data_IF_207162484170
#
_entry.id   IF_207162484170
#
_cell.length_a   1.000
_cell.length_b   1.000
_cell.length_c   1.000
_cell.angle_alpha   90.00
_cell.angle_beta   90.00
_cell.angle_gamma   90.00
#
_symmetry.space_group_name_H-M   'P 1'
#
loop_
_entity.id
_entity.type
_entity.pdbx_description
1 polymer ?
#
# COMPACT_ATOMS: atom_id res chain seq x y z
N UNK A 1 -33.94 -8.07 -16.15
CA UNK A 1 -33.05 -7.15 -15.13
C UNK A 1 -32.07 -7.75 -14.96
N UNK A 2 -30.69 -6.73 -15.12
CA UNK A 2 -29.12 -6.60 -15.30
C UNK A 2 -29.02 -7.79 -14.16
N UNK A 3 -27.98 -8.49 -14.34
CA UNK A 3 -27.55 -9.65 -13.43
C UNK A 3 -27.06 -8.55 -11.95
N UNK A 4 -26.49 -7.89 -12.07
CA UNK A 4 -25.84 -7.12 -10.76
C UNK A 4 -26.86 -6.35 -9.91
N UNK A 5 -28.42 -5.78 -10.70
CA UNK A 5 -29.54 -5.68 -10.03
C UNK A 5 -30.45 -7.00 -8.94
N UNK A 6 -30.27 -8.06 -9.56
CA UNK A 6 -30.05 -9.36 -9.30
C UNK A 6 -29.46 -9.81 -7.33
N UNK A 7 -28.53 -9.50 -7.56
CA UNK A 7 -27.23 -9.73 -6.28
C UNK A 7 -27.66 -8.41 -5.48
N UNK A 8 -28.33 -7.28 -5.65
CA UNK A 8 -28.42 -5.60 -5.07
C UNK A 8 -29.84 -6.32 -4.33
N UNK A 9 -30.77 -7.22 -4.84
CA UNK A 9 -32.19 -7.34 -4.50
C UNK A 9 -31.98 -8.58 -3.36
N UNK A 10 -31.45 -9.64 -3.81
CA UNK A 10 -30.73 -11.14 -2.94
C UNK A 10 -29.34 -11.20 -2.65
N UNK A 11 -28.94 -10.78 -1.59
CA UNK A 11 -27.23 -11.12 -1.06
C UNK A 11 -27.42 -12.38 -1.10
N UNK A 12 -26.43 -12.96 -1.63
CA UNK A 12 -25.60 -14.56 -1.48
C UNK A 12 -24.94 -14.45 -0.30
N UNK A 13 -24.13 -13.13 0.02
CA UNK A 13 -23.14 -12.88 1.05
C UNK A 13 -23.47 -12.04 2.03
N UNK A 14 -23.00 -12.00 3.46
CA UNK A 14 -23.21 -10.68 4.27
C UNK A 14 -22.70 -9.52 3.86
N UNK A 15 -21.41 -9.56 2.83
CA UNK A 15 -20.92 -8.36 2.30
C UNK A 15 -21.62 -7.37 1.11
N UNK A 16 -22.50 -8.14 0.32
CA UNK A 16 -23.13 -8.04 -0.91
C UNK A 16 -24.30 -7.25 -0.15
N UNK A 17 -24.76 -7.18 1.28
CA UNK A 17 -25.68 -6.73 1.90
C UNK A 17 -25.43 -5.35 2.53
N UNK A 18 -24.09 -5.17 2.67
CA UNK A 18 -23.95 -3.47 2.72
C UNK A 18 -23.52 -2.84 1.59
N UNK A 19 -23.33 -3.47 0.61
CA UNK A 19 -23.48 -2.33 -0.89
C UNK A 19 -24.65 -1.26 -1.18
N UNK A 20 -25.73 -2.23 -0.52
CA UNK A 20 -27.21 -1.81 -0.76
C UNK A 20 -27.49 -0.10 0.05
N UNK A 21 -26.37 -0.04 1.42
CA UNK A 21 -26.37 1.38 1.96
C UNK A 21 -25.68 2.39 1.20
N UNK A 22 -24.59 2.63 0.33
CA UNK A 22 -23.86 3.43 -0.17
C UNK A 22 -23.64 3.42 -1.82
N UNK A 23 -22.87 4.22 -1.79
CA UNK A 23 -22.43 4.67 -3.75
C UNK A 23 -21.01 3.98 -3.46
N UNK A 24 -20.47 2.68 -4.01
CA UNK A 24 -19.52 1.81 -4.18
C UNK A 24 -18.36 3.66 -4.59
N UNK A 25 -17.22 3.64 -4.12
CA UNK A 25 -16.11 4.80 -4.16
C UNK A 25 -15.48 4.37 -5.63
N UNK A 26 -14.90 2.73 -5.98
CA UNK A 26 -14.04 2.41 -6.74
C UNK A 26 -14.92 1.77 -7.82
N UNK A 27 -14.76 1.13 -8.86
CA UNK A 27 -15.55 0.25 -9.87
C UNK A 27 -15.03 -0.96 -9.20
N UNK A 28 -15.98 -1.72 -9.27
CA UNK A 28 -16.42 -2.94 -8.67
C UNK A 28 -16.29 -4.11 -9.80
N UNK A 29 -16.62 -3.94 -11.15
CA UNK A 29 -16.26 -4.38 -12.04
C UNK A 29 -14.43 -4.37 -12.85
N UNK A 30 -13.48 -3.56 -11.92
CA UNK A 30 -12.06 -3.08 -12.15
C UNK A 30 -11.93 -4.13 -11.04
N UNK A 31 -12.34 -3.89 -9.74
CA UNK A 31 -11.90 -5.00 -8.89
C UNK A 31 -12.08 -6.10 -8.41
N UNK A 32 -12.80 -7.01 -9.73
CA UNK A 32 -13.28 -8.30 -10.25
C UNK A 32 -12.50 -8.18 -10.87
N UNK A 33 -11.48 -7.70 -11.72
CA UNK A 33 -11.09 -8.61 -12.94
C UNK A 33 -9.46 -8.23 -12.20
N UNK A 34 -9.16 -7.72 -11.29
CA UNK A 34 -7.86 -7.11 -10.78
C UNK A 34 -7.23 -9.10 -10.10
N UNK A 35 -5.62 -8.96 -10.85
CA UNK A 35 -5.14 -10.42 -10.64
C UNK A 35 -4.86 -10.22 -8.74
N UNK A 36 -5.00 -11.74 -8.42
CA UNK A 36 -4.48 -11.50 -7.34
C UNK A 36 -3.39 -12.84 -7.34
N UNK A 37 -2.27 -12.29 -5.98
CA UNK A 37 -1.18 -13.07 -5.97
C UNK A 37 -0.85 -13.50 -4.74
N UNK A 38 -0.70 -15.01 -4.17
CA UNK A 38 -0.39 -15.24 -2.74
C UNK A 38 0.71 -14.67 -2.24
N UNK A 39 1.42 -14.08 -1.65
CA UNK A 39 2.37 -13.03 -0.55
C UNK A 39 3.46 -14.41 -0.16
N UNK A 40 4.20 -14.50 0.11
CA UNK A 40 5.15 -14.42 1.06
C UNK A 40 4.70 -13.82 2.32
N UNK A 41 4.08 -14.55 3.40
CA UNK A 41 3.43 -13.72 4.54
C UNK A 41 4.49 -14.41 5.84
N UNK A 42 4.66 -13.42 7.01
CA UNK A 42 5.33 -13.55 7.99
C UNK A 42 5.65 -12.49 8.90
N UNK A 43 6.53 -12.45 9.41
CA UNK A 43 6.44 -11.53 10.97
C UNK A 43 8.32 -10.39 10.33
N UNK A 44 7.95 -9.40 10.42
CA UNK A 44 9.15 -8.54 10.69
C UNK A 44 9.59 -8.07 12.31
N UNK A 45 10.83 -8.85 12.06
CA UNK A 45 11.29 -8.66 13.87
C UNK A 45 12.83 -7.99 13.95
N UNK A 46 11.97 -7.03 14.68
CA UNK A 46 13.31 -6.03 15.28
C UNK A 46 13.84 -6.64 16.34
N UNK A 47 15.20 -6.48 16.07
CA UNK A 47 16.22 -6.95 16.76
C UNK A 47 16.33 -5.28 17.75
N UNK A 48 17.12 -5.79 19.10
CA UNK A 48 18.24 -4.44 20.16
C UNK A 48 18.89 -4.21 19.46
N UNK A 49 19.65 -4.53 18.58
CA UNK A 49 20.92 -4.16 17.92
C UNK A 49 20.37 -2.93 16.69
N UNK A 50 18.65 -2.88 16.46
CA UNK A 50 18.51 -1.92 15.24
C UNK A 50 18.33 -2.41 14.11
N UNK A 51 19.15 -3.69 13.74
CA UNK A 51 18.27 -3.95 12.53
C UNK A 51 17.32 -5.41 12.67
N UNK A 52 16.80 -5.47 11.39
CA UNK A 52 15.04 -6.11 11.59
C UNK A 52 15.67 -7.34 10.70
N UNK A 53 14.52 -8.31 10.50
CA UNK A 53 14.41 -9.18 9.45
C UNK A 53 13.03 -9.64 9.26
N UNK A 54 12.89 -10.61 7.63
CA UNK A 54 11.52 -11.10 7.78
C UNK A 54 11.86 -12.24 7.92
N UNK A 55 10.64 -13.25 8.74
CA UNK A 55 10.46 -14.62 8.94
C UNK A 55 9.32 -15.29 8.59
N UNK A 56 9.47 -16.45 7.34
CA UNK A 56 7.89 -16.73 7.43
C UNK A 56 7.13 -17.16 8.52
N UNK A 57 5.93 -16.86 8.42
CA UNK A 57 4.92 -17.46 9.11
C UNK A 57 3.75 -17.24 8.29
N UNK A 58 2.69 -18.24 8.36
CA UNK A 58 1.79 -18.47 8.02
C UNK A 58 0.25 -17.49 8.42
N UNK A 59 0.80 -17.12 10.04
CA UNK A 59 -0.47 -16.24 10.56
C UNK A 59 0.17 -14.57 10.61
N UNK A 60 1.43 -14.70 10.05
CA UNK A 60 2.35 -13.27 9.92
C UNK A 60 1.77 -11.56 9.29
N UNK A 61 2.19 -10.85 10.07
CA UNK A 61 1.53 -9.98 9.88
C UNK A 61 1.77 -8.88 8.40
N UNK A 62 2.59 -9.45 8.54
CA UNK A 62 3.29 -8.90 7.02
C UNK A 62 3.59 -9.92 5.45
N UNK A 63 3.08 -9.12 4.56
CA UNK A 63 2.54 -9.70 3.07
C UNK A 63 3.63 -9.39 2.43
N UNK A 64 4.53 -9.81 1.43
CA UNK A 64 5.05 -9.54 0.61
C UNK A 64 5.12 -10.52 -1.13
N UNK A 65 5.01 -9.40 -1.46
CA UNK A 65 4.89 -9.58 -3.27
C UNK A 65 6.16 -9.78 -3.68
N UNK A 66 6.95 -8.64 -3.62
CA UNK A 66 8.28 -7.98 -4.02
C UNK A 66 9.30 -7.48 -3.39
N UNK A 67 10.45 -8.32 -2.82
CA UNK A 67 11.21 -8.02 -2.23
C UNK A 67 11.86 -6.77 -2.58
N UNK A 68 12.68 -5.84 -1.35
CA UNK A 68 13.51 -4.56 -1.94
C UNK A 68 14.24 -5.26 -3.18
N UNK A 69 14.82 -4.41 -4.34
CA UNK A 69 16.00 -4.31 -4.78
C UNK A 69 17.19 -3.18 -4.71
N UNK A 70 18.49 -3.40 -4.52
CA UNK A 70 19.13 -2.32 -4.09
C UNK A 70 19.00 -0.71 -4.82
N UNK A 71 18.39 -1.01 -6.16
CA UNK A 71 18.77 0.14 -6.35
C UNK A 71 16.83 0.98 -6.98
N UNK A 72 16.11 0.03 -6.48
CA UNK A 72 14.44 0.55 -5.88
C UNK A 72 14.58 1.65 -5.03
N UNK A 73 13.51 2.32 -5.77
CA UNK A 73 12.83 3.64 -4.94
C UNK A 73 11.65 3.31 -4.36
N UNK A 74 11.20 3.76 -3.39
CA UNK A 74 10.33 2.99 -2.29
C UNK A 74 9.57 4.35 -1.55
N UNK A 75 8.03 4.08 -1.48
CA UNK A 75 7.14 4.88 -0.16
C UNK A 75 6.31 4.31 0.78
N UNK A 76 6.22 4.40 1.56
CA UNK A 76 5.08 3.74 2.29
C UNK A 76 4.39 4.69 2.93
N UNK A 77 2.97 4.40 2.78
CA UNK A 77 1.99 4.68 3.56
C UNK A 77 1.27 4.11 4.89
N UNK A 78 0.83 4.66 5.41
CA UNK A 78 0.70 4.20 6.64
C UNK A 78 -0.48 5.01 7.42
N UNK A 79 -1.79 4.26 7.70
CA UNK A 79 -2.90 4.93 8.41
C UNK A 79 -2.62 4.21 10.39
N UNK A 80 -3.02 4.67 11.36
CA UNK A 80 -2.55 4.05 12.65
C UNK A 80 -3.51 4.27 13.32
N UNK A 81 -3.86 3.13 13.84
CA UNK A 81 -4.53 2.62 15.40
C UNK A 81 -4.60 3.17 16.72
N UNK A 82 -5.18 2.90 17.65
CA UNK A 82 -4.97 2.90 19.19
C UNK A 82 -4.10 1.66 19.48
N UNK A 83 -3.95 0.65 18.78
CA UNK A 83 -3.27 -0.87 19.09
C UNK A 83 -4.09 -1.72 20.33
N UNK A 84 -5.21 -0.91 20.53
CA UNK A 84 -5.93 -1.96 21.54
C UNK A 84 -6.40 -3.28 21.35
N UNK A 85 -6.71 -4.41 21.73
CA UNK A 85 -6.42 -5.58 21.43
C UNK A 85 -8.13 -5.92 20.50
N UNK A 86 -9.18 -4.96 20.83
CA UNK A 86 -10.23 -5.22 20.55
C UNK A 86 -10.53 -3.75 19.38
N UNK A 87 -9.63 -3.25 19.77
CA UNK A 87 -10.00 -1.42 18.52
C UNK A 87 -9.71 -1.94 17.22
N UNK A 88 -9.48 -0.70 16.55
CA UNK A 88 -8.84 -0.82 14.44
C UNK A 88 -7.49 -1.44 14.56
N UNK A 89 -7.14 -1.70 13.58
CA UNK A 89 -6.11 -1.66 12.94
C UNK A 89 -5.18 -1.04 12.57
N UNK A 90 -3.82 -0.87 12.73
CA UNK A 90 -2.64 0.01 12.05
C UNK A 90 -2.40 -0.85 10.87
N UNK A 91 -1.97 -0.16 9.27
CA UNK A 91 -1.86 -0.55 8.28
C UNK A 91 -0.74 -0.21 7.76
N UNK A 92 0.02 -0.55 6.76
CA UNK A 92 1.00 0.15 6.23
C UNK A 92 1.46 -0.45 4.36
N UNK A 93 1.60 0.05 3.98
CA UNK A 93 1.63 -0.18 2.24
C UNK A 93 2.69 0.58 1.81
N UNK A 94 3.68 -0.68 0.96
CA UNK A 94 4.81 -0.13 0.40
C UNK A 94 4.94 -0.69 -1.17
N UNK A 95 4.87 0.60 -1.88
CA UNK A 95 5.24 0.89 -3.21
C UNK A 95 6.45 1.14 -3.83
N UNK A 96 6.45 0.29 -5.15
CA UNK A 96 7.80 0.50 -5.30
C UNK A 96 7.30 1.35 -6.86
N UNK A 97 8.01 2.86 -6.55
CA UNK A 97 7.84 4.18 -7.16
C UNK A 97 8.27 4.05 -8.51
N UNK A 98 8.77 2.61 -9.16
CA UNK A 98 9.44 3.04 -10.40
C UNK A 98 8.21 2.11 -11.46
N UNK A 99 8.15 1.34 -10.45
CA UNK A 99 6.71 0.54 -11.67
C UNK A 99 5.83 0.30 -11.00
N UNK A 100 5.16 1.33 -9.91
CA UNK A 100 3.63 0.98 -9.76
C UNK A 100 3.09 0.00 -8.67
N UNK A 101 4.14 -1.19 -8.37
CA UNK A 101 3.55 -2.16 -7.87
C UNK A 101 3.89 -2.03 -6.31
N UNK A 102 2.76 -2.78 -5.07
CA UNK A 102 2.28 -2.57 -4.02
C UNK A 102 3.14 -4.03 -3.69
N UNK A 103 4.30 -3.71 -3.32
CA UNK A 103 5.50 -4.65 -2.91
C UNK A 103 5.01 -5.32 -1.81
N UNK A 104 4.75 -4.75 -1.12
CA UNK A 104 4.31 -5.40 0.54
C UNK A 104 3.39 -4.69 1.34
N UNK A 105 2.81 -5.34 2.40
CA UNK A 105 1.62 -4.81 2.89
C UNK A 105 1.80 -5.93 4.65
N UNK A 106 1.70 -4.54 5.33
CA UNK A 106 1.79 -4.78 7.00
C UNK A 106 0.20 -4.75 7.37
N UNK A 107 -0.09 -5.67 8.43
CA UNK A 107 -1.58 -4.98 8.73
C UNK A 107 -1.55 -5.76 10.39
N UNK A 108 -2.00 -5.02 11.41
CA UNK A 108 -2.06 -5.99 12.59
C UNK A 108 -2.56 -4.90 13.69
N UNK A 109 -2.36 -5.10 15.24
CA UNK A 109 -2.48 -4.40 16.10
C UNK A 109 -1.34 -4.27 17.13
N UNK A 110 -0.75 -2.97 16.69
CA UNK A 110 0.77 -2.70 17.65
C UNK A 110 0.58 -1.20 18.08
N UNK A 111 1.10 -1.04 19.21
CA UNK A 111 1.12 0.41 20.34
C UNK A 111 1.77 1.62 19.06
N UNK A 112 1.27 2.65 19.07
CA UNK A 112 1.66 3.60 18.10
C UNK A 112 2.86 3.82 18.20
N UNK A 113 4.00 3.16 19.31
CA UNK A 113 5.19 3.78 19.30
C UNK A 113 5.73 2.72 18.47
N UNK A 114 5.67 1.48 19.22
CA UNK A 114 6.58 -0.07 18.85
C UNK A 114 5.99 0.20 17.01
N UNK A 115 5.07 0.61 16.54
CA UNK A 115 4.53 0.87 15.02
C UNK A 115 5.19 1.66 14.22
N UNK A 116 5.60 2.76 15.24
CA UNK A 116 6.73 3.87 14.50
C UNK A 116 8.51 3.54 14.37
N UNK A 117 8.79 2.29 15.19
CA UNK A 117 9.93 1.61 15.30
C UNK A 117 10.18 0.55 13.80
N UNK A 118 9.00 -0.36 14.01
CA UNK A 118 8.89 -1.00 13.01
C UNK A 118 8.69 -0.77 11.32
N UNK A 119 7.91 0.56 11.21
CA UNK A 119 7.60 1.38 10.22
C UNK A 119 9.10 1.92 10.02
N UNK A 120 9.97 2.13 10.45
CA UNK A 120 11.52 2.60 10.52
C UNK A 120 12.00 1.35 9.57
N UNK A 121 12.23 0.77 10.50
CA UNK A 121 12.88 -0.80 10.15
C UNK A 121 12.70 -1.54 8.99
N UNK A 122 11.13 -1.38 8.22
CA UNK A 122 11.06 -2.07 7.31
C UNK A 122 10.89 -0.67 5.93
N UNK A 123 10.91 0.54 6.41
CA UNK A 123 11.08 1.68 5.63
C UNK A 123 13.09 1.82 5.36
N UNK A 124 13.96 1.36 5.89
CA UNK A 124 15.21 1.04 5.97
C UNK A 124 15.45 0.15 5.02
N UNK A 125 14.40 -1.25 5.41
CA UNK A 125 14.85 -2.29 4.40
C UNK A 125 14.51 -2.17 3.11
N UNK A 126 13.29 -1.63 2.57
CA UNK A 126 13.10 -0.62 1.31
C UNK A 126 13.61 0.25 1.25
N UNK A 127 15.24 0.41 1.16
CA UNK A 127 15.87 1.48 0.60
C UNK A 127 15.96 2.60 0.85
N UNK A 128 15.74 2.72 2.31
CA UNK A 128 15.26 4.22 3.33
C UNK A 128 14.14 4.97 2.41
N UNK A 129 12.74 4.08 2.28
CA UNK A 129 11.50 4.62 1.30
C UNK A 129 11.34 5.97 1.84
N UNK A 130 10.32 6.53 1.48
CA UNK A 130 9.85 7.83 1.78
C UNK A 130 8.25 7.25 2.78
N UNK A 131 8.68 7.65 4.33
CA UNK A 131 7.52 7.25 5.14
C UNK A 131 6.31 8.57 5.27
N UNK A 132 5.23 8.11 4.82
CA UNK A 132 3.51 8.90 4.97
C UNK A 132 3.00 8.08 6.00
N UNK A 133 3.21 9.13 6.87
CA UNK A 133 1.89 8.70 8.23
C UNK A 133 1.11 9.36 8.54
N UNK A 134 -0.57 8.60 8.54
CA UNK A 134 -1.81 10.03 8.73
C UNK A 134 -1.06 10.58 9.99
N UNK A 135 -1.42 12.21 10.15
CA UNK A 135 -1.28 12.82 11.45
C UNK A 135 -2.67 13.05 12.06
N UNK A 136 -2.85 11.49 12.41
CA UNK A 136 -3.89 11.93 13.21
C UNK A 136 -3.39 11.82 15.38
N UNK A 137 -4.01 11.53 16.09
CA UNK A 137 -3.16 11.84 17.50
C UNK A 137 -2.64 10.63 17.72
N UNK A 138 -3.06 9.37 17.05
CA UNK A 138 -1.83 8.32 17.36
C UNK A 138 -1.07 8.35 16.61
N UNK A 139 -0.88 8.47 15.02
CA UNK A 139 0.16 8.85 13.82
C UNK A 139 1.22 9.64 14.44
N UNK A 140 0.55 11.01 15.34
CA UNK A 140 1.67 11.84 16.01
C UNK A 140 2.50 11.28 16.87
N UNK A 141 2.14 10.15 17.57
CA UNK A 141 2.60 9.44 18.38
C UNK A 141 4.01 8.54 17.59
N UNK A 142 3.42 7.72 16.27
CA UNK A 142 4.21 6.81 15.73
C UNK A 142 5.40 7.41 14.74
N UNK A 143 4.80 9.09 14.43
CA UNK A 143 5.74 9.37 13.69
C UNK A 143 7.26 10.24 14.83
N UNK A 144 6.81 10.43 16.19
CA UNK A 144 8.03 11.27 17.00
C UNK A 144 8.88 9.67 17.45
N UNK A 145 7.70 8.43 17.42
CA UNK A 145 8.39 7.45 17.71
C UNK A 145 9.78 6.98 16.79
N UNK A 146 9.90 7.05 15.29
CA UNK A 146 10.35 6.91 14.12
C UNK A 146 11.03 8.06 14.33
N UNK A 147 11.34 9.00 14.29
CA UNK A 147 12.33 10.34 14.68
C UNK A 147 13.07 9.98 16.37
N UNK A 148 12.69 9.40 16.85
CA UNK A 148 13.17 9.09 17.96
C UNK A 148 14.38 7.99 17.93
N UNK A 149 14.11 6.91 16.89
CA UNK A 149 14.57 5.51 16.39
C UNK A 149 15.58 5.96 15.77
N UNK A 150 15.33 7.22 14.84
CA UNK A 150 16.62 7.97 14.00
C UNK A 150 15.85 8.12 12.52
N UNK A 151 14.94 7.56 12.37
CA UNK A 151 14.71 7.56 10.87
C UNK A 151 14.07 9.15 10.05
N UNK A 152 14.98 9.45 9.47
CA UNK A 152 15.00 10.90 8.73
C UNK A 152 14.23 11.34 7.31
N UNK A 153 14.03 9.89 6.82
CA UNK A 153 13.44 10.19 5.40
C UNK A 153 11.39 10.00 5.38
N UNK A 154 10.83 11.31 6.44
CA UNK A 154 9.66 11.02 6.72
C UNK A 154 9.09 12.43 5.93
N UNK A 155 7.55 12.25 5.59
CA UNK A 155 7.05 13.21 4.92
C UNK A 155 6.82 14.33 5.63
N UNK A 156 6.89 15.50 5.23
CA UNK A 156 6.53 16.68 5.82
C UNK A 156 5.61 17.27 4.73
N UNK A 157 4.09 17.51 5.08
CA UNK A 157 3.26 18.65 4.65
C UNK A 157 3.40 20.35 4.59
N UNK A 158 3.97 20.46 3.41
CA UNK A 158 4.10 22.52 3.59
C UNK A 158 2.59 22.67 3.79
N UNK A 159 2.64 23.70 4.84
CA UNK A 159 1.44 24.56 4.73
C UNK A 159 1.74 25.88 4.28
N UNK A 160 1.19 26.50 3.60
CA UNK A 160 1.31 27.54 2.73
C UNK A 160 0.20 28.84 3.99
N UNK A 161 1.38 29.46 4.58
CA UNK A 161 0.46 30.63 5.69
C UNK A 161 -0.10 31.68 4.79
N UNK A 162 -1.29 31.85 4.94
CA UNK A 162 -2.13 33.06 4.24
C UNK A 162 -1.53 34.71 4.56
N UNK A 163 -0.60 34.77 5.89
CA UNK A 163 -0.39 35.62 6.37
C UNK A 163 0.85 35.97 6.98
N UNK A 164 1.86 34.48 6.92
CA UNK A 164 3.04 34.87 7.18
C UNK A 164 3.55 33.99 6.18
N UNK A 165 4.82 34.45 5.61
CA UNK A 165 5.64 33.14 4.04
C UNK A 165 6.52 32.28 5.14
N UNK A 166 6.42 32.00 6.27
CA UNK A 166 7.37 31.10 6.71
C UNK A 166 6.01 29.95 6.52
N UNK A 167 6.84 29.38 5.89
CA UNK A 167 5.93 27.83 5.75
C UNK A 167 6.08 26.48 6.95
N UNK A 168 4.48 26.53 7.58
CA UNK A 168 4.81 25.85 8.61
C UNK A 168 4.70 24.21 8.15
N UNK A 169 6.10 23.11 8.32
CA UNK A 169 6.16 22.16 7.56
C UNK A 169 5.19 21.15 8.62
N UNK A 170 3.86 20.18 8.68
CA UNK A 170 3.89 19.34 9.34
C UNK A 170 3.93 18.27 9.22
N UNK A 171 4.57 17.26 10.11
CA UNK A 171 4.85 16.24 10.34
C UNK A 171 4.00 14.79 9.79
N UNK A 172 4.25 14.04 8.80
CA UNK A 172 3.27 13.34 7.96
C UNK A 172 1.86 13.85 7.29
N UNK A 173 1.19 13.05 6.81
CA UNK A 173 0.12 13.29 5.76
C UNK A 173 -1.06 13.42 6.73
N UNK A 174 -1.57 14.56 6.69
CA UNK A 174 -3.00 15.13 7.34
C UNK A 174 -4.31 14.90 6.59
N UNK A 175 -5.04 13.96 6.77
CA UNK A 175 -6.23 13.39 6.15
C UNK A 175 -7.27 14.40 7.02
N UNK A 176 -7.99 15.73 6.39
CA UNK A 176 -9.12 16.15 6.52
C UNK A 176 -10.62 16.26 5.67
N UNK A 177 -11.31 16.47 5.86
CA UNK A 177 -12.57 16.21 4.98
C UNK A 177 -12.46 16.51 3.91
N UNK A 178 -11.42 17.30 3.52
CA UNK A 178 -11.48 18.09 1.93
C UNK A 178 -10.11 17.21 1.33
N UNK A 179 -9.04 16.56 2.52
CA UNK A 179 -8.30 15.88 1.55
C UNK A 179 -8.40 14.80 1.49
N UNK A 180 -8.95 13.92 2.19
CA UNK A 180 -9.84 12.40 2.39
C UNK A 180 -10.09 12.53 1.23
N UNK A 181 -11.48 12.97 0.50
CA UNK A 181 -12.47 12.72 -0.86
C UNK A 181 -10.82 12.79 -2.43
N UNK A 182 -10.74 13.86 -2.36
CA UNK A 182 -9.26 13.99 -3.08
C UNK A 182 -8.27 12.90 -3.26
N UNK A 183 -7.48 12.63 -2.04
CA UNK A 183 -6.78 11.29 -2.19
C UNK A 183 -7.18 9.92 -2.46
N UNK A 184 -8.58 9.73 -2.23
CA UNK A 184 -9.44 8.66 -2.74
C UNK A 184 -9.91 8.19 -4.01
N UNK A 185 -9.91 9.99 -4.64
CA UNK A 185 -10.42 9.91 -6.14
C UNK A 185 -9.18 9.52 -6.79
N UNK A 186 -7.75 10.15 -6.29
CA UNK A 186 -6.38 9.65 -7.15
C UNK A 186 -6.35 8.64 -6.62
N UNK A 187 -6.47 7.72 -5.90
CA UNK A 187 -5.72 6.23 -5.55
C UNK A 187 -7.20 5.38 -6.50
N UNK A 188 -8.47 5.90 -6.83
CA UNK A 188 -8.92 5.34 -8.33
C UNK A 188 -8.89 5.72 -9.33
N UNK A 189 -8.03 7.08 -9.43
CA UNK A 189 -7.60 7.19 -10.81
C UNK A 189 -6.57 6.35 -11.15
N UNK A 190 -5.12 6.43 -10.20
CA UNK A 190 -3.98 5.43 -10.44
C UNK A 190 -4.55 4.10 -10.44
N UNK A 191 -5.81 3.54 -9.96
CA UNK A 191 -6.14 2.08 -10.35
C UNK A 191 -6.71 1.85 -11.61
N UNK A 192 -7.31 3.07 -11.76
CA UNK A 192 -8.04 2.82 -13.31
C UNK A 192 -7.32 3.03 -14.60
N UNK A 193 -5.68 3.98 -14.23
CA UNK A 193 -4.31 4.29 -15.00
C UNK A 193 -3.56 3.57 -15.12
N UNK A 194 -3.41 2.22 -14.19
CA UNK A 194 -2.76 1.18 -14.00
C UNK A 194 -1.42 1.97 -13.46
N UNK A 195 -1.36 2.92 -12.82
CA UNK A 195 0.17 3.48 -12.75
C UNK A 195 0.33 2.85 -11.10
N UNK A 196 -1.26 2.37 -10.51
CA UNK A 196 -0.60 1.53 -9.13
C UNK A 196 -1.14 -0.37 -9.36
N UNK A 197 -0.71 -0.79 -9.16
CA UNK A 197 -0.68 -2.43 -8.87
C UNK A 197 -1.04 -3.41 -7.73
N UNK A 198 -2.20 -3.68 -7.48
CA UNK A 198 -2.49 -4.41 -6.38
C UNK A 198 -2.42 -5.74 -6.37
N UNK A 199 -1.94 -7.02 -5.65
CA UNK A 199 -2.34 -8.25 -5.57
C UNK A 199 -2.66 -8.43 -4.67
N UNK A 200 -2.90 -7.81 -3.43
CA UNK A 200 -3.47 -8.15 -2.35
C UNK A 200 -4.98 -8.35 -2.09
N UNK A 201 -5.31 -9.92 -2.07
CA UNK A 201 -7.10 -10.19 -2.17
C UNK A 201 -7.71 -9.32 -0.79
N UNK A 202 -6.93 -9.27 0.00
CA UNK A 202 -7.55 -8.30 1.39
C UNK A 202 -7.90 -6.72 1.03
N UNK A 203 -6.74 -6.21 0.50
CA UNK A 203 -6.62 -5.15 0.10
C UNK A 203 -8.20 -5.01 -1.23
N UNK A 204 -8.04 -5.47 -1.89
CA UNK A 204 -9.25 -5.90 -2.88
C UNK A 204 -10.14 -5.36 -2.01
N UNK A 205 -10.60 -6.96 -1.15
CA UNK A 205 -11.61 -6.56 -0.81
C UNK A 205 -12.44 -5.53 0.15
N UNK A 206 -11.63 -5.44 0.86
CA UNK A 206 -11.77 -3.41 1.33
C UNK A 206 -12.06 -2.25 0.92
N UNK A 207 -11.48 -2.04 -0.51
CA UNK A 207 -11.61 -1.31 -1.51
C UNK A 207 -13.44 -1.41 -2.09
N UNK A 208 -13.73 -3.15 -2.20
CA UNK A 208 -15.30 -3.04 -2.70
C UNK A 208 -16.27 -2.80 -1.73
N UNK A 209 -15.55 -2.52 -0.50
CA UNK A 209 -17.06 -2.30 0.87
C UNK A 209 -17.13 -0.77 1.44
N UNK A 210 -15.78 -0.02 0.22
CA UNK A 210 -15.58 1.48 0.76
C UNK A 210 -16.57 2.43 -0.25
N UNK A 211 -17.65 3.19 0.55
CA UNK A 211 -18.76 3.61 -0.19
C UNK A 211 -18.32 4.71 0.35
N UNK A 212 -19.51 5.71 -0.54
CA UNK A 212 -19.87 7.20 -0.65
C UNK A 212 -21.15 7.41 0.64
N UNK A 213 -21.39 7.60 1.26
CA UNK A 213 -22.15 7.55 2.25
C UNK A 213 -22.98 8.78 1.99
N UNK A 214 -24.65 8.87 2.21
CA UNK A 214 -25.71 10.10 1.62
C UNK A 214 -25.11 11.54 1.96
N UNK A 215 -24.28 11.40 3.23
CA UNK A 215 -24.00 12.47 3.88
C UNK A 215 -22.31 12.81 3.33
N UNK A 216 -22.18 12.56 1.91
CA UNK A 216 -20.79 12.84 1.58
C UNK A 216 -19.77 12.42 2.29
N UNK A 217 -19.47 11.45 3.35
CA UNK A 217 -18.68 11.18 3.86
C UNK A 217 -18.47 9.15 3.25
N UNK A 218 -16.70 9.14 2.71
CA UNK A 218 -16.24 7.76 2.66
C UNK A 218 -15.77 7.26 3.90
N UNK A 219 -15.81 6.01 3.45
CA UNK A 219 -16.24 4.75 4.31
C UNK A 219 -16.05 3.42 4.19
N UNK A 220 -15.14 2.82 4.42
CA UNK A 220 -14.78 1.33 4.43
C UNK A 220 -15.97 0.52 5.95
N UNK A 221 -16.21 -0.57 4.98
CA UNK A 221 -17.36 -1.32 6.41
C UNK A 221 -16.87 -2.53 6.16
N UNK A 222 -16.46 -3.28 7.61
CA UNK A 222 -16.09 -2.89 8.84
C UNK A 222 -15.40 -1.64 9.13
N UNK A 223 -14.12 -2.05 8.46
CA UNK A 223 -12.65 -1.24 8.22
C UNK A 223 -12.18 -0.13 6.83
N UNK A 224 -11.44 0.50 6.94
CA UNK A 224 -10.72 1.06 6.15
C UNK A 224 -9.52 1.41 5.81
N UNK A 225 -8.67 1.08 6.99
CA UNK A 225 -7.63 1.02 7.16
C UNK A 225 -6.28 0.24 6.52
N UNK A 226 -6.93 0.03 5.12
CA UNK A 226 -5.96 -1.03 3.94
C UNK A 226 -5.95 0.35 2.97
N UNK A 227 -7.36 0.65 2.99
CA UNK A 227 -8.01 1.96 1.72
C UNK A 227 -7.20 2.81 2.53
N UNK A 228 -7.03 3.79 3.34
CA UNK A 228 -6.43 4.67 4.06
C UNK A 228 -4.70 4.76 3.66
N UNK A 229 -3.86 3.69 4.30
CA UNK A 229 -2.69 3.25 4.13
C UNK A 229 -2.42 3.22 2.92
N UNK A 230 -3.06 2.85 1.97
CA UNK A 230 -2.56 2.47 0.25
C UNK A 230 -2.81 4.09 -0.19
N UNK A 231 -4.18 4.63 0.03
CA UNK A 231 -4.37 5.87 -0.40
C UNK A 231 -2.95 7.30 0.00
N UNK A 232 -2.33 7.15 1.23
CA UNK A 232 -1.47 7.70 1.43
C UNK A 232 -0.17 7.37 0.58
N UNK A 233 0.24 6.38 0.28
CA UNK A 233 1.25 5.71 -0.21
C UNK A 233 1.40 5.87 -1.36
N UNK A 234 0.33 5.97 -2.25
CA UNK A 234 -0.09 6.71 -3.14
C UNK A 234 0.48 8.30 -3.31
N UNK A 235 -0.18 9.27 -2.63
CA UNK A 235 0.28 9.79 -1.96
C UNK A 235 1.62 10.18 -2.23
N UNK A 236 2.59 9.48 -1.69
CA UNK A 236 3.90 9.94 -1.12
C UNK A 236 4.50 9.40 -2.54
N UNK A 237 3.80 8.90 -3.84
CA UNK A 237 4.80 8.57 -4.55
C UNK A 237 4.73 10.00 -5.72
N UNK A 238 3.93 11.00 -5.65
CA UNK A 238 4.40 12.44 -6.00
C UNK A 238 5.12 13.44 -5.33
N UNK A 239 6.10 12.84 -4.56
CA UNK A 239 6.94 13.50 -3.65
C UNK A 239 8.25 12.80 -3.53
N UNK A 240 8.48 11.47 -3.93
CA UNK A 240 10.15 10.77 -4.37
C UNK A 240 10.64 11.13 -5.69
N UNK A 241 11.93 12.10 -5.76
CA UNK A 241 12.26 12.13 -7.12
C UNK A 241 12.80 10.72 -7.26
N UNK A 242 12.16 10.61 -8.94
CA UNK A 242 12.83 9.22 -9.88
C UNK A 242 14.08 9.40 -10.63
N UNK A 243 14.76 8.20 -10.39
CA UNK A 243 16.12 8.61 -11.55
C UNK A 243 15.62 8.94 -12.82
N UNK A 244 16.12 10.10 -13.46
CA UNK A 244 15.59 9.75 -15.12
C UNK A 244 15.69 8.21 -15.96
N UNK A 245 14.86 7.74 -16.45
CA UNK A 245 15.24 6.38 -16.60
C UNK A 245 15.76 6.82 -18.25
N UNK A 246 17.00 6.20 -18.50
CA UNK A 246 17.87 6.70 -19.46
C UNK A 246 17.20 5.02 -20.08
N UNK A 247 16.46 5.44 -21.35
CA UNK A 247 16.43 4.20 -22.89
C UNK A 247 16.91 3.41 -22.78
N UNK A 248 18.67 3.86 -22.55
CA UNK A 248 19.31 3.37 -23.13
C UNK A 248 19.91 1.85 -21.78
N UNK A 249 18.97 2.13 -20.39
CA UNK A 249 19.25 1.08 -19.73
C UNK A 249 18.57 -0.34 -19.79
N UNK A 250 18.96 -1.39 -20.01
CA UNK A 250 18.46 -2.33 -19.57
C UNK A 250 17.67 -2.54 -18.08
N UNK A 251 16.30 -3.24 -18.25
CA UNK A 251 15.46 -3.18 -17.18
C UNK A 251 15.81 -3.53 -15.82
N UNK A 252 15.48 -3.42 -14.83
CA UNK A 252 16.56 -4.13 -13.61
C UNK A 252 15.89 -5.38 -13.87
N UNK A 253 16.53 -6.57 -13.81
CA UNK A 253 16.62 -8.32 -13.52
C UNK A 253 15.24 -8.50 -13.00
N UNK A 254 14.50 -9.06 -13.20
CA UNK A 254 13.22 -9.61 -12.44
C UNK A 254 12.15 -8.67 -12.33
N UNK A 255 12.38 -7.01 -12.83
CA UNK A 255 11.04 -6.15 -13.04
C UNK A 255 10.23 -7.08 -14.65
N UNK A 256 9.08 -6.54 -14.52
CA UNK A 256 7.90 -6.95 -15.18
C UNK A 256 8.72 -6.87 -16.51
N UNK A 257 8.84 -5.16 -16.61
CA UNK A 257 9.58 -4.83 -18.14
C UNK A 257 10.83 -5.86 -18.85
N UNK A 258 11.53 -6.19 -17.75
CA UNK A 258 12.86 -7.39 -17.73
C UNK A 258 12.08 -9.02 -18.24
N UNK A 259 11.16 -9.29 -17.64
CA UNK A 259 10.45 -10.16 -17.68
C UNK A 259 9.34 -10.01 -19.10
N UNK A 260 9.04 -9.23 -19.34
CA UNK A 260 8.17 -8.83 -20.82
C UNK A 260 9.01 -9.04 -22.09
N UNK A 261 10.55 -8.33 -21.84
CA UNK A 261 11.38 -8.29 -22.62
C UNK A 261 12.04 -9.76 -22.69
N UNK A 262 12.49 -10.83 -21.66
CA UNK A 262 12.93 -12.17 -22.00
C UNK A 262 12.45 -13.17 -21.95
N UNK A 263 10.88 -13.15 -21.73
CA UNK A 263 9.54 -13.88 -21.82
C UNK A 263 9.41 -14.23 -23.19
N UNK A 264 9.11 -13.05 -23.44
CA UNK A 264 8.48 -12.64 -25.00
C UNK A 264 9.72 -13.20 -26.45
N UNK A 265 10.79 -12.77 -25.88
CA UNK A 265 11.65 -12.77 -26.98
C UNK A 265 12.28 -14.36 -26.82
N UNK A 266 12.22 -14.93 -25.98
CA UNK A 266 12.75 -16.61 -25.88
C UNK A 266 11.54 -18.02 -26.00
N UNK A 267 10.50 -17.19 -25.95
CA UNK A 267 9.02 -17.69 -25.85
C UNK A 267 8.55 -17.41 -27.19
N UNK A 268 8.50 -17.48 -28.10
CA UNK A 268 7.80 -16.94 -29.53
C UNK A 268 5.75 -17.53 -29.37
N UNK A 269 5.14 -16.81 -29.67
CA UNK A 269 3.97 -16.45 -29.64
C UNK A 269 2.78 -17.80 -29.69
N UNK A 270 3.79 -19.12 -29.36
CA UNK A 270 2.76 -20.10 -29.40
C UNK A 270 3.11 -20.89 -28.04
N UNK A 271 3.37 -20.38 -27.00
CA UNK A 271 3.49 -20.67 -25.68
C UNK A 271 2.73 -20.18 -24.66
N UNK A 272 1.58 -20.95 -24.09
CA UNK A 272 0.58 -20.87 -22.97
C UNK A 272 1.66 -20.40 -22.09
N UNK A 273 1.55 -19.13 -21.42
CA UNK A 273 1.87 -19.20 -20.05
C UNK A 273 1.81 -19.95 -19.09
N UNK A 274 2.69 -21.05 -18.41
CA UNK A 274 2.86 -21.54 -17.21
C UNK A 274 3.35 -20.80 -16.06
N UNK A 275 2.34 -20.58 -15.05
CA UNK A 275 2.47 -19.64 -14.03
C UNK A 275 4.00 -19.29 -13.44
N UNK A 276 4.21 -18.13 -12.83
CA UNK A 276 5.51 -17.53 -11.95
C UNK A 276 6.09 -18.50 -10.61
N UNK A 277 5.02 -19.13 -10.76
CA UNK A 277 5.36 -20.78 -9.53
C UNK A 277 6.72 -20.94 -9.51
N UNK A 278 6.88 -21.53 -10.76
CA UNK A 278 7.91 -22.57 -10.53
C UNK A 278 9.26 -21.82 -10.94
N UNK A 279 9.22 -20.42 -10.94
CA UNK A 279 10.99 -20.07 -10.88
C UNK A 279 11.32 -19.65 -10.05
N UNK A 280 10.64 -19.47 -8.83
CA UNK A 280 11.41 -19.66 -7.49
C UNK A 280 11.95 -20.70 -6.71
N UNK A 281 12.49 -21.57 -7.37
CA UNK A 281 12.72 -22.79 -6.77
C UNK A 281 14.08 -22.86 -7.09
N UNK A 282 14.76 -22.21 -7.77
CA UNK A 282 16.59 -22.67 -8.35
C UNK A 282 17.14 -20.88 -8.26
N UNK A 283 17.75 -20.49 -6.95
CA UNK A 283 18.60 -20.29 -6.52
C UNK A 283 19.75 -21.05 -6.27
N UNK A 284 20.78 -21.53 -6.64
CA UNK A 284 21.54 -21.57 -5.82
C UNK A 284 22.59 -20.81 -5.46
N UNK A 285 22.94 -20.55 -4.08
CA UNK A 285 24.15 -19.49 -3.58
C UNK A 285 25.15 -20.66 -3.74
N UNK A 286 26.36 -20.49 -4.33
CA UNK A 286 27.80 -20.58 -4.24
C UNK A 286 28.98 -19.56 -4.45
#
# INVERSE_FOLDING_TARGET
>A
MHPWQLHQEYPSFPEEAFIKSGNPVFDVQMLDDMPTVEPDTGYYHLYSTGNGEFRDAEDGEMAIWDYPRPEGVYVVGADVSEGLSHGDYSSAHIIDATTGIVCAHWHGRIEPDLFGELLSEISWWYNNALLGVENNNHGLTTLKAAQKYGYKNLYRQRKLARVRPEATDILGWRTTATSKPLMIDELSAAMRDQSVEIYDRLTIAELRTFVRKENGKMAGSPHDDRVISLAIAVQMLKHVWLPEYRQDMAPPTNSLLWWEKHILYDYGPEKTFIGAHNVRKQTPFQ
#
